data_IF_075888958142
#
_entry.id   IF_075888958142
#
_cell.length_a   1.000
_cell.length_b   1.000
_cell.length_c   1.000
_cell.angle_alpha   90.00
_cell.angle_beta   90.00
_cell.angle_gamma   90.00
#
_symmetry.space_group_name_H-M   'P 1'
#
loop_
_entity.id
_entity.type
_entity.pdbx_description
1 polymer ?
#
# COMPACT_ATOMS: atom_id res chain seq x y z
N UNK A 1 -18.82 -22.61 -23.70
CA UNK A 1 -18.13 -23.33 -23.28
C UNK A 1 -18.26 -22.94 -21.65
N UNK A 2 -18.14 -23.95 -20.80
CA UNK A 2 -18.34 -23.90 -18.97
C UNK A 2 -16.92 -22.75 -18.43
N UNK A 3 -17.23 -21.60 -17.71
CA UNK A 3 -17.17 -20.69 -17.10
C UNK A 3 -16.46 -21.87 -15.95
N UNK A 4 -15.38 -21.87 -16.20
CA UNK A 4 -14.12 -22.81 -15.24
C UNK A 4 -13.54 -22.02 -14.78
N UNK A 5 -14.10 -20.99 -13.69
CA UNK A 5 -13.39 -19.55 -12.97
C UNK A 5 -12.73 -20.99 -11.69
N UNK A 6 -11.58 -20.87 -11.15
CA UNK A 6 -10.54 -21.10 -10.23
C UNK A 6 -11.06 -19.68 -9.27
N UNK A 7 -10.82 -20.59 -7.84
CA UNK A 7 -10.49 -19.52 -6.39
C UNK A 7 -9.13 -20.05 -6.37
N UNK A 8 -7.89 -19.04 -6.20
CA UNK A 8 -6.81 -19.10 -5.56
C UNK A 8 -6.83 -18.98 -4.15
N UNK A 9 -6.42 -19.59 -3.41
CA UNK A 9 -7.06 -19.44 -2.22
C UNK A 9 -5.54 -18.98 -1.13
N UNK A 10 -5.50 -17.90 -0.84
CA UNK A 10 -3.85 -17.93 0.09
C UNK A 10 -3.87 -18.89 1.89
N UNK A 11 -2.97 -19.83 1.77
CA UNK A 11 -3.17 -20.29 3.01
C UNK A 11 -2.61 -19.41 4.49
N UNK A 12 -2.52 -18.11 4.42
CA UNK A 12 -2.49 -17.30 5.18
C UNK A 12 -3.81 -16.89 5.32
N UNK A 13 -4.62 -16.55 4.63
CA UNK A 13 -5.77 -16.09 4.55
C UNK A 13 -6.88 -17.15 4.63
N UNK A 14 -6.76 -18.22 4.88
CA UNK A 14 -7.87 -19.63 5.49
C UNK A 14 -7.43 -18.95 6.92
N UNK A 15 -6.16 -18.84 7.82
CA UNK A 15 -6.51 -18.54 9.36
C UNK A 15 -6.53 -17.30 9.63
N UNK A 16 -6.71 -16.25 8.53
CA UNK A 16 -7.11 -14.95 9.25
C UNK A 16 -8.81 -14.90 9.11
N UNK A 17 -9.11 -15.09 7.74
CA UNK A 17 -10.73 -15.81 7.90
C UNK A 17 -11.42 -16.69 8.70
N UNK A 18 -10.32 -17.99 9.29
CA UNK A 18 -10.70 -18.69 10.31
C UNK A 18 -10.83 -17.55 11.58
N UNK A 19 -9.59 -17.10 11.84
CA UNK A 19 -9.84 -16.06 13.89
C UNK A 19 -10.84 -14.72 13.15
N UNK A 20 -11.19 -14.37 11.72
CA UNK A 20 -12.07 -13.46 11.91
C UNK A 20 -13.64 -14.20 11.92
N UNK A 21 -13.91 -15.45 11.71
CA UNK A 21 -15.06 -16.37 11.83
C UNK A 21 -15.36 -16.52 13.48
N UNK A 22 -13.95 -16.94 13.86
CA UNK A 22 -14.26 -17.10 15.24
C UNK A 22 -14.88 -15.75 16.30
N UNK A 23 -14.28 -14.75 15.51
CA UNK A 23 -14.60 -13.31 16.41
C UNK A 23 -16.03 -13.13 16.11
N UNK A 24 -16.60 -13.27 15.05
CA UNK A 24 -17.88 -12.99 14.95
C UNK A 24 -18.19 -13.83 15.09
N UNK A 25 -18.46 -15.32 15.69
CA UNK A 25 -18.96 -16.30 16.42
C UNK A 25 -18.98 -15.87 18.07
N UNK A 26 -18.10 -15.48 18.09
CA UNK A 26 -17.73 -14.71 19.74
C UNK A 26 -18.25 -13.28 20.20
N UNK A 27 -18.34 -12.42 19.19
CA UNK A 27 -18.69 -11.56 19.35
C UNK A 27 -20.54 -11.29 19.04
N UNK A 28 -20.60 -12.32 17.66
CA UNK A 28 -21.97 -12.16 17.19
C UNK A 28 -22.75 -13.39 18.97
N UNK A 29 -22.78 -14.17 19.56
CA UNK A 29 -22.84 -14.52 20.40
C UNK A 29 -23.07 -13.51 21.46
N UNK A 30 -21.99 -12.67 22.02
CA UNK A 30 -21.79 -11.84 23.07
C UNK A 30 -23.54 -10.77 22.37
N UNK A 31 -23.35 -10.47 21.37
CA UNK A 31 -24.21 -9.32 21.33
C UNK A 31 -25.76 -9.88 21.13
N UNK A 32 -26.02 -11.21 20.85
CA UNK A 32 -27.58 -11.70 21.15
C UNK A 32 -27.70 -12.09 22.24
N UNK A 33 -26.41 -12.75 23.12
CA UNK A 33 -26.65 -12.58 24.64
C UNK A 33 -27.19 -11.61 25.47
N UNK A 34 -26.33 -9.91 24.93
CA UNK A 34 -26.67 -9.20 25.49
C UNK A 34 -28.41 -8.30 24.85
N UNK A 35 -28.49 -8.77 23.91
CA UNK A 35 -30.05 -8.61 23.51
C UNK A 35 -31.09 -9.49 24.19
N UNK A 36 -30.96 -10.08 24.57
CA UNK A 36 -31.75 -11.44 25.05
C UNK A 36 -32.01 -10.97 26.30
N UNK A 37 -30.95 -10.80 27.22
CA UNK A 37 -30.62 -10.28 28.67
C UNK A 37 -31.29 -8.38 28.77
N UNK A 38 -31.54 -7.72 27.99
CA UNK A 38 -32.12 -6.83 27.53
C UNK A 38 -33.89 -6.47 27.85
N UNK A 39 -34.25 -7.88 26.57
CA UNK A 39 -35.68 -8.06 26.48
C UNK A 39 -36.16 -8.60 27.97
N UNK A 40 -35.36 -9.84 28.52
CA UNK A 40 -35.63 -10.46 29.67
C UNK A 40 -35.35 -10.03 30.80
N UNK A 41 -34.96 -8.59 30.65
CA UNK A 41 -34.54 -7.28 32.24
C UNK A 41 -34.57 -6.16 32.22
N UNK A 42 -35.88 -5.41 31.90
CA UNK A 42 -35.88 -4.20 31.30
C UNK A 42 -35.35 -2.74 32.79
N UNK A 43 -34.86 -3.21 33.58
CA UNK A 43 -34.11 -2.22 34.66
C UNK A 43 -32.57 -2.10 34.60
N UNK A 44 -32.00 -2.92 33.74
CA UNK A 44 -30.81 -3.25 33.84
C UNK A 44 -30.25 -2.05 32.60
N UNK A 45 -29.51 -1.31 32.59
CA UNK A 45 -28.60 -0.31 31.69
C UNK A 45 -28.40 -1.04 30.45
N UNK A 46 -28.88 -1.61 29.79
CA UNK A 46 -28.09 -2.81 29.05
C UNK A 46 -28.17 -2.05 27.04
N UNK A 47 -27.99 -0.42 27.15
CA UNK A 47 -27.42 0.13 26.05
C UNK A 47 -26.68 0.59 25.96
N UNK A 48 -25.77 0.18 27.35
CA UNK A 48 -23.91 0.59 27.67
C UNK A 48 -23.05 -0.89 27.19
N UNK A 49 -24.01 -2.12 27.05
CA UNK A 49 -23.53 -3.29 26.50
C UNK A 49 -23.89 -3.45 25.24
N UNK A 50 -24.43 -3.01 24.72
CA UNK A 50 -25.11 -2.95 23.04
C UNK A 50 -23.85 -2.14 22.15
N UNK A 51 -23.92 -0.63 23.06
CA UNK A 51 -22.93 -0.07 22.55
C UNK A 51 -21.33 -0.58 22.72
N UNK A 52 -21.21 -1.28 23.55
CA UNK A 52 -19.64 -1.66 23.71
C UNK A 52 -19.26 -3.01 22.49
N UNK A 53 -20.35 -3.68 22.32
CA UNK A 53 -20.56 -5.28 21.62
C UNK A 53 -20.65 -5.13 20.08
N UNK A 54 -21.47 -3.84 19.83
CA UNK A 54 -21.39 -3.71 18.10
C UNK A 54 -20.09 -3.34 17.90
N UNK A 55 -19.36 -2.39 18.65
CA UNK A 55 -18.62 -1.76 17.93
C UNK A 55 -16.81 -3.00 17.36
N UNK A 56 -17.02 -3.78 18.87
CA UNK A 56 -16.26 -5.12 18.59
C UNK A 56 -16.92 -5.79 17.24
N UNK A 57 -17.70 -6.45 17.46
CA UNK A 57 -18.76 -7.18 16.30
C UNK A 57 -18.37 -6.63 14.86
N UNK A 58 -18.57 -5.48 14.71
CA UNK A 58 -18.11 -4.91 13.33
C UNK A 58 -17.34 -4.64 12.84
N UNK A 59 -15.98 -4.31 14.02
CA UNK A 59 -14.68 -4.72 13.66
C UNK A 59 -14.01 -5.79 13.58
N UNK A 60 -14.66 -6.69 14.10
CA UNK A 60 -14.68 -8.36 13.40
C UNK A 60 -15.05 -8.98 12.51
N UNK A 61 -16.79 -8.62 12.02
CA UNK A 61 -16.48 -8.14 10.66
C UNK A 61 -16.08 -7.78 9.14
N UNK A 62 -15.22 -6.29 9.74
CA UNK A 62 -14.19 -5.56 8.89
C UNK A 62 -13.07 -6.59 8.52
N UNK A 63 -12.52 -6.99 9.87
CA UNK A 63 -11.56 -7.35 9.87
C UNK A 63 -11.29 -9.20 8.68
N UNK A 64 -12.46 -10.09 8.75
CA UNK A 64 -12.87 -10.49 8.58
C UNK A 64 -12.86 -10.75 6.82
N UNK A 65 -13.72 -9.49 6.48
CA UNK A 65 -13.77 -9.12 4.95
C UNK A 65 -12.45 -8.86 4.50
N UNK A 66 -12.02 -8.08 5.28
CA UNK A 66 -10.33 -7.83 4.96
C UNK A 66 -9.41 -8.89 4.41
N UNK A 67 -9.40 -9.64 5.89
CA UNK A 67 -8.57 -11.35 5.61
C UNK A 67 -9.25 -11.94 4.51
N UNK A 68 -10.43 -11.79 4.10
CA UNK A 68 -10.89 -12.99 2.89
C UNK A 68 -10.53 -11.66 1.71
N UNK A 69 -10.99 -10.82 1.76
CA UNK A 69 -10.63 -10.00 0.43
C UNK A 69 -9.32 -10.01 0.21
N UNK A 70 -8.24 -10.06 0.89
CA UNK A 70 -7.14 -9.84 0.48
C UNK A 70 -6.33 -11.06 -0.02
N UNK A 71 -6.53 -12.36 -0.05
CA UNK A 71 -5.71 -14.18 -0.77
C UNK A 71 -6.79 -14.54 -0.69
N UNK A 72 -7.75 -14.15 -1.80
CA UNK A 72 -8.93 -14.69 -2.63
C UNK A 72 -8.60 -13.90 -4.21
N UNK A 73 -8.30 -14.61 -5.15
CA UNK A 73 -8.05 -14.10 -6.07
C UNK A 73 -8.90 -15.51 -7.25
N UNK A 74 -10.12 -15.10 -7.84
CA UNK A 74 -10.59 -15.99 -8.50
C UNK A 74 -9.95 -15.45 -10.18
N UNK A 75 -9.54 -16.46 -11.04
CA UNK A 75 -8.76 -16.86 -12.11
C UNK A 75 -9.89 -17.47 -13.20
N UNK A 76 -10.14 -16.44 -14.75
CA UNK A 76 -10.86 -17.57 -15.48
C UNK A 76 -10.68 -17.43 -16.71
N UNK A 77 -10.75 -17.56 -17.41
CA UNK A 77 -10.61 -17.71 -18.67
C UNK A 77 -10.62 -16.26 -19.66
N UNK A 78 -11.12 -15.27 -18.71
CA UNK A 78 -11.41 -13.85 -19.19
C UNK A 78 -10.34 -12.99 -18.73
N UNK A 79 -9.81 -13.45 -17.44
CA UNK A 79 -9.06 -12.61 -16.37
C UNK A 79 -9.17 -12.85 -15.39
N UNK A 80 -8.58 -12.29 -14.26
CA UNK A 80 -8.69 -12.54 -12.95
C UNK A 80 -9.71 -11.26 -11.99
N UNK A 81 -10.01 -11.55 -10.94
CA UNK A 81 -10.35 -10.80 -10.16
C UNK A 81 -10.52 -11.08 -8.19
N UNK A 82 -11.00 -10.00 -7.77
CA UNK A 82 -10.49 -9.99 -6.44
C UNK A 82 -12.42 -9.75 -5.84
N UNK A 83 -12.40 -10.40 -4.88
CA UNK A 83 -13.69 -10.21 -4.04
C UNK A 83 -14.60 -8.94 -3.96
N UNK A 84 -13.53 -8.17 -3.69
CA UNK A 84 -13.73 -6.44 -3.34
C UNK A 84 -13.56 -5.65 -4.50
N UNK A 85 -13.99 -6.26 -5.57
CA UNK A 85 -14.08 -5.40 -6.88
C UNK A 85 -13.09 -4.89 -7.84
N UNK A 86 -11.88 -5.32 -8.07
CA UNK A 86 -11.03 -5.56 -9.01
C UNK A 86 -11.49 -6.78 -9.92
N UNK A 87 -11.89 -6.19 -11.42
CA UNK A 87 -11.84 -7.58 -12.18
C UNK A 87 -10.72 -6.63 -13.46
N UNK A 88 -10.00 -7.60 -13.68
CA UNK A 88 -9.06 -7.51 -14.90
C UNK A 88 -9.36 -8.38 -15.97
N UNK A 89 -9.30 -8.27 -17.70
CA UNK A 89 -9.22 -8.96 -17.95
C UNK A 89 -7.81 -9.35 -18.81
N UNK A 90 -7.68 -10.43 -18.90
CA UNK A 90 -6.40 -10.71 -19.74
C UNK A 90 -5.39 -9.63 -20.72
N UNK A 91 -6.03 -9.06 -21.30
CA UNK A 91 -5.49 -8.20 -22.27
C UNK A 91 -5.03 -6.95 -22.20
N UNK A 92 -5.33 -6.63 -20.19
CA UNK A 92 -4.78 -5.12 -19.68
C UNK A 92 -3.62 -5.73 -19.02
N UNK A 93 -3.42 -7.31 -19.02
CA UNK A 93 -2.19 -7.59 -18.19
C UNK A 93 -0.79 -7.31 -19.29
N UNK A 94 -0.30 -6.24 -19.03
CA UNK A 94 1.39 -6.12 -19.06
C UNK A 94 2.14 -6.93 -19.09
N UNK A 95 2.59 -6.84 -17.53
CA UNK A 95 3.41 -7.82 -16.72
C UNK A 95 3.17 -8.45 -15.58
N UNK A 96 3.74 -9.31 -15.31
CA UNK A 96 3.56 -9.95 -13.48
C UNK A 96 4.69 -10.82 -13.13
N UNK A 97 4.64 -10.35 -11.68
CA UNK A 97 6.22 -11.15 -10.83
C UNK A 97 5.50 -11.17 -9.67
N UNK A 98 7.02 -11.23 -8.68
CA UNK A 98 7.47 -11.10 -7.57
C UNK A 98 7.89 -9.28 -7.71
N UNK A 99 6.89 -8.80 -6.22
CA UNK A 99 7.58 -7.43 -6.41
C UNK A 99 7.76 -7.37 -4.43
N UNK A 100 8.56 -6.01 -4.16
CA UNK A 100 8.89 -6.64 -2.54
C UNK A 100 7.88 -5.34 -2.55
N UNK A 101 6.75 -5.47 -1.44
CA UNK A 101 5.88 -4.18 -0.93
C UNK A 101 5.74 -4.98 0.49
N UNK A 102 6.00 -3.65 1.55
CA UNK A 102 5.82 -3.61 2.92
C UNK A 102 7.18 -4.94 3.34
N UNK A 103 8.36 -5.03 2.42
CA UNK A 103 9.05 -5.81 3.10
C UNK A 103 9.05 -7.39 2.94
N UNK A 104 8.21 -7.71 1.94
CA UNK A 104 7.72 -9.16 1.91
C UNK A 104 7.46 -9.22 0.32
N UNK A 105 7.53 -10.37 -0.05
CA UNK A 105 7.66 -10.80 -1.55
C UNK A 105 6.15 -11.33 -1.49
N UNK A 106 5.43 -10.27 -2.66
CA UNK A 106 4.40 -10.23 -2.89
C UNK A 106 3.98 -10.22 -4.34
N UNK A 107 2.63 -11.05 -4.94
CA UNK A 107 2.47 -10.91 -6.23
C UNK A 107 2.26 -9.37 -6.77
N UNK A 108 2.77 -9.07 -7.87
CA UNK A 108 2.17 -7.33 -8.18
C UNK A 108 2.16 -7.85 -9.59
N UNK A 109 1.00 -6.92 -10.25
CA UNK A 109 0.69 -7.08 -11.85
C UNK A 109 1.07 -5.70 -12.39
N UNK A 110 1.47 -5.29 -13.36
CA UNK A 110 1.38 -4.25 -13.69
C UNK A 110 -0.09 -4.55 -14.94
N UNK A 111 -1.04 -3.21 -14.67
CA UNK A 111 -2.08 -3.46 -15.68
C UNK A 111 -2.17 -2.04 -16.06
N UNK A 112 -2.84 -1.98 -17.53
CA UNK A 112 -2.92 -1.10 -18.91
C UNK A 112 -4.61 -0.84 -17.65
N UNK A 113 -4.30 0.69 -17.18
CA UNK A 113 -5.40 1.04 -16.64
C UNK A 113 -6.12 2.48 -16.99
N UNK A 114 -7.03 3.26 -17.03
CA UNK A 114 -7.57 4.63 -17.70
C UNK A 114 -6.51 5.72 -17.92
N UNK A 115 -5.46 5.58 -16.78
CA UNK A 115 -4.61 6.63 -16.48
C UNK A 115 -3.46 6.15 -16.83
N UNK A 116 -2.91 5.27 -17.88
CA UNK A 116 -1.33 4.46 -18.09
C UNK A 116 -1.25 3.22 -17.19
N UNK A 117 -0.73 2.37 -16.27
CA UNK A 117 -0.10 1.94 -16.05
C UNK A 117 -0.46 1.74 -14.66
N UNK A 118 -0.76 0.71 -14.06
CA UNK A 118 -1.39 0.78 -12.95
C UNK A 118 -0.64 -0.94 -11.85
N UNK A 119 -0.62 -0.46 -10.59
CA UNK A 119 0.15 -1.47 -9.95
C UNK A 119 -1.13 -2.61 -9.16
N UNK A 120 -1.72 -3.58 -9.55
CA UNK A 120 -2.58 -4.77 -8.92
C UNK A 120 -1.50 -5.45 -7.64
N UNK A 121 -2.20 -4.80 -6.54
CA UNK A 121 -0.29 -5.50 -5.14
C UNK A 121 -1.37 -6.68 -4.59
N UNK A 122 -1.06 -7.74 -4.16
CA UNK A 122 -2.08 -9.08 -3.29
C UNK A 122 -1.01 -9.36 -2.29
N UNK A 123 -1.23 -8.64 -1.51
CA UNK A 123 -0.47 -8.51 0.04
C UNK A 123 -1.05 -9.85 0.73
N UNK A 124 -2.31 -10.51 0.60
CA UNK A 124 -3.11 -11.85 1.49
C UNK A 124 -1.80 -12.81 0.71
N UNK A 125 -0.82 -12.84 -0.42
CA UNK A 125 -0.34 -14.13 -1.28
C UNK A 125 1.30 -13.58 -0.66
N UNK A 126 1.85 -12.84 0.43
CA UNK A 126 2.96 -12.57 0.76
C UNK A 126 3.62 -14.06 0.75
N UNK A 127 5.10 -13.96 0.50
CA UNK A 127 5.97 -14.91 1.25
C UNK A 127 6.17 -16.39 0.27
N UNK A 128 6.31 -17.18 1.01
CA UNK A 128 5.49 -18.87 0.09
C UNK A 128 4.01 -18.64 -0.15
N UNK A 129 3.42 -17.61 0.10
CA UNK A 129 2.42 -17.69 -0.89
C UNK A 129 2.45 -17.33 -2.45
N UNK A 130 3.42 -16.21 -2.57
CA UNK A 130 3.60 -15.72 -3.66
C UNK A 130 4.05 -16.54 -5.12
N UNK A 131 4.71 -17.54 -5.01
CA UNK A 131 4.68 -18.36 -6.12
C UNK A 131 3.65 -18.97 -6.62
N UNK A 132 2.51 -19.25 -5.52
CA UNK A 132 1.15 -19.68 -6.08
C UNK A 132 0.23 -19.12 -7.01
N UNK A 133 -0.16 -17.82 -6.54
CA UNK A 133 -0.55 -16.53 -7.58
C UNK A 133 -0.14 -16.98 -8.49
N UNK A 134 1.20 -16.51 -8.65
CA UNK A 134 2.21 -16.17 -9.86
C UNK A 134 1.76 -16.92 -10.95
N UNK A 135 2.03 -18.60 -10.22
CA UNK A 135 1.76 -20.07 -11.60
C UNK A 135 0.29 -20.00 -11.45
N UNK A 136 -0.66 -19.85 -10.74
CA UNK A 136 -2.06 -19.74 -11.43
C UNK A 136 -2.25 -18.88 -12.56
N UNK A 137 -1.61 -17.29 -12.21
CA UNK A 137 -1.86 -16.67 -13.88
C UNK A 137 -1.07 -16.47 -14.57
N UNK A 138 0.34 -17.31 -14.28
CA UNK A 138 1.43 -17.88 -15.59
C UNK A 138 0.29 -18.90 -16.39
N UNK A 139 -0.39 -19.52 -16.07
CA UNK A 139 -0.56 -20.61 -16.81
C UNK A 139 -1.94 -20.01 -17.60
N UNK A 140 -2.44 -18.83 -17.37
CA UNK A 140 -3.65 -18.31 -18.08
C UNK A 140 -3.07 -17.25 -19.24
N UNK A 141 -1.93 -16.12 -18.86
CA UNK A 141 -1.05 -15.66 -19.66
C UNK A 141 0.43 -15.55 -19.88
N UNK A 142 1.13 -15.29 -21.36
CA UNK A 142 2.28 -15.36 -20.82
C UNK A 142 2.61 -13.62 -20.90
N UNK A 143 2.51 -12.96 -19.87
CA UNK A 143 3.09 -11.80 -19.70
C UNK A 143 4.34 -11.02 -19.81
N UNK A 144 4.52 -9.85 -20.65
CA UNK A 144 6.34 -9.65 -20.79
C UNK A 144 6.54 -9.43 -19.60
N UNK A 145 8.20 -9.31 -19.15
CA UNK A 145 9.28 -9.17 -18.39
C UNK A 145 8.78 -7.37 -17.73
N UNK A 146 8.78 -6.97 -16.52
CA UNK A 146 8.26 -6.15 -16.27
C UNK A 146 9.49 -4.54 -17.25
N UNK A 147 10.48 -4.88 -17.02
CA UNK A 147 11.85 -4.37 -17.86
C UNK A 147 11.35 -4.47 -19.42
N UNK A 148 10.57 -5.02 -20.33
CA UNK A 148 9.65 -5.24 -21.11
C UNK A 148 8.61 -3.89 -21.72
N UNK A 149 7.90 -3.39 -20.21
CA UNK A 149 6.67 -2.64 -20.50
C UNK A 149 7.26 -1.79 -21.01
N UNK A 150 6.59 -0.76 -22.40
CA UNK A 150 6.93 0.27 -23.12
C UNK A 150 5.48 1.55 -22.16
N UNK A 151 6.34 2.23 -21.33
CA UNK A 151 5.05 3.29 -21.10
C UNK A 151 5.02 4.05 -22.20
N UNK A 152 3.33 4.09 -22.78
CA UNK A 152 3.11 5.07 -23.84
C UNK A 152 3.55 6.77 -23.88
N UNK A 153 3.00 7.66 -24.21
CA UNK A 153 3.90 8.71 -24.12
C UNK A 153 2.99 9.73 -22.68
N UNK A 154 1.79 9.35 -23.20
CA UNK A 154 0.79 9.79 -22.35
C UNK A 154 1.14 9.45 -20.86
N UNK A 155 1.86 8.27 -20.33
CA UNK A 155 1.89 8.00 -19.16
C UNK A 155 2.95 9.02 -18.65
N UNK A 156 3.90 9.52 -19.15
CA UNK A 156 5.07 10.25 -19.10
C UNK A 156 4.49 11.53 -19.47
N UNK A 157 3.67 12.24 -19.83
CA UNK A 157 3.31 13.63 -20.21
C UNK A 157 2.49 13.61 -18.34
N UNK A 158 2.01 12.10 -17.93
CA UNK A 158 1.13 12.94 -16.16
C UNK A 158 2.29 12.76 -15.53
N UNK A 159 3.43 11.87 -15.51
CA UNK A 159 4.12 12.14 -14.83
C UNK A 159 5.21 12.87 -14.53
N UNK A 160 5.45 13.51 -15.72
CA UNK A 160 6.25 14.61 -15.58
C UNK A 160 5.47 16.14 -15.49
N UNK A 161 4.31 16.26 -16.11
CA UNK A 161 3.91 17.52 -15.28
C UNK A 161 3.29 17.08 -13.73
N UNK A 162 2.96 16.10 -12.90
CA UNK A 162 3.24 15.97 -11.70
C UNK A 162 4.64 15.97 -11.05
N UNK A 163 5.71 16.10 -11.27
CA UNK A 163 7.02 15.79 -10.94
C UNK A 163 7.39 17.93 -11.13
N UNK A 164 6.52 18.80 -12.64
CA UNK A 164 6.82 19.57 -12.50
C UNK A 164 5.83 20.75 -11.39
N UNK A 165 4.58 20.20 -11.13
CA UNK A 165 3.88 20.39 -10.00
C UNK A 165 4.72 20.47 -8.74
N UNK A 166 5.16 19.60 -8.18
CA UNK A 166 5.57 19.32 -6.91
C UNK A 166 7.11 20.10 -7.04
N UNK A 167 8.06 20.01 -7.62
CA UNK A 167 9.15 20.79 -8.01
C UNK A 167 8.66 22.53 -7.51
N UNK A 168 7.77 22.99 -8.19
CA UNK A 168 6.61 24.62 -7.99
C UNK A 168 6.47 24.51 -7.03
N UNK A 169 5.59 23.28 -5.76
CA UNK A 169 5.55 23.51 -4.94
C UNK A 169 6.43 23.54 -3.84
N UNK A 170 7.44 22.48 -4.12
CA UNK A 170 8.78 22.92 -3.48
C UNK A 170 9.68 24.43 -3.18
N UNK A 171 9.86 25.19 -4.60
CA UNK A 171 10.30 26.19 -4.82
C UNK A 171 9.16 26.83 -4.23
N UNK A 172 8.21 27.49 -3.58
CA UNK A 172 7.17 28.11 -3.21
C UNK A 172 7.08 28.24 -2.23
N UNK A 173 7.29 26.84 -1.00
CA UNK A 173 7.62 26.92 0.06
C UNK A 173 8.84 26.91 0.74
N UNK A 174 9.80 26.49 -0.17
CA UNK A 174 11.19 26.70 0.74
C UNK A 174 12.17 26.84 -0.27
N UNK A 175 11.69 27.88 -0.87
CA UNK A 175 12.87 27.98 -2.21
C UNK A 175 13.67 27.55 -2.93
N UNK A 176 13.82 26.27 -2.72
CA UNK A 176 14.49 25.24 -3.32
C UNK A 176 14.30 24.31 -4.51
N UNK A 177 15.31 23.88 -5.29
CA UNK A 177 15.10 23.43 -6.54
C UNK A 177 15.85 22.12 -6.15
N UNK A 178 15.32 21.02 -7.08
CA UNK A 178 15.79 19.84 -7.45
C UNK A 178 17.19 19.96 -7.49
N UNK A 179 17.98 19.02 -7.31
CA UNK A 179 19.34 19.04 -7.68
C UNK A 179 19.85 18.29 -8.62
N UNK A 180 18.66 17.17 -8.77
CA UNK A 180 18.63 15.96 -10.07
C UNK A 180 17.29 15.88 -10.46
N UNK A 181 16.97 15.37 -11.50
CA UNK A 181 15.39 14.99 -12.07
C UNK A 181 16.09 13.68 -12.66
N UNK A 182 15.49 12.02 -11.93
CA UNK A 182 15.94 11.05 -13.32
C UNK A 182 14.41 9.89 -13.23
N UNK A 183 14.49 9.19 -14.01
CA UNK A 183 13.34 8.52 -14.01
C UNK A 183 14.10 6.69 -13.74
N UNK A 184 13.39 6.97 -12.61
CA UNK A 184 13.36 5.20 -12.08
C UNK A 184 12.83 4.34 -12.41
N UNK A 185 12.99 3.20 -11.53
CA UNK A 185 12.00 2.09 -11.12
C UNK A 185 11.34 2.58 -9.82
N UNK A 186 10.53 1.85 -9.58
CA UNK A 186 9.65 2.17 -8.61
C UNK A 186 8.46 1.40 -8.52
N UNK A 187 8.79 0.45 -7.40
CA UNK A 187 7.92 -0.71 -7.26
C UNK A 187 7.62 -1.86 -7.87
N UNK A 188 7.92 -1.69 -8.94
CA UNK A 188 8.01 -3.13 -9.71
C UNK A 188 9.68 -3.13 -10.49
N UNK A 189 10.18 -4.59 -9.96
CA UNK A 189 11.40 -4.96 -10.69
C UNK A 189 11.69 -4.38 -12.10
N UNK A 190 12.48 -3.69 -11.99
CA UNK A 190 13.07 -2.79 -13.90
C UNK A 190 12.58 -2.43 -14.31
N UNK A 191 11.09 -2.16 -14.12
CA UNK A 191 9.94 -0.97 -14.51
C UNK A 191 10.24 0.37 -14.51
N UNK A 192 10.91 1.13 -14.93
CA UNK A 192 11.17 2.35 -14.89
C UNK A 192 9.82 3.40 -15.34
N UNK A 193 9.39 3.86 -13.96
CA UNK A 193 7.94 4.49 -14.68
C UNK A 193 7.76 5.44 -13.37
N UNK A 194 8.89 6.15 -12.64
CA UNK A 194 8.81 7.36 -11.93
C UNK A 194 9.71 8.37 -12.23
N UNK A 195 9.52 9.69 -11.64
CA UNK A 195 10.56 10.13 -11.64
C UNK A 195 11.39 10.39 -10.14
N UNK A 196 12.58 10.12 -9.62
CA UNK A 196 12.96 11.43 -8.58
C UNK A 196 13.30 12.25 -8.84
N UNK A 197 13.11 13.53 -7.86
CA UNK A 197 13.24 14.76 -7.33
C UNK A 197 14.16 14.80 -6.75
N UNK A 198 15.60 14.53 -6.58
CA UNK A 198 16.70 14.47 -5.52
C UNK A 198 16.74 16.14 -5.26
N UNK A 199 16.96 16.47 -4.01
CA UNK A 199 17.09 17.73 -3.50
C UNK A 199 18.65 18.24 -2.03
N UNK A 200 18.96 16.80 -2.08
CA UNK A 200 20.25 16.93 -1.68
C UNK A 200 20.50 16.38 -0.43
N UNK A 201 21.41 16.44 0.33
CA UNK A 201 21.78 15.93 1.77
C UNK A 201 20.96 17.31 2.47
N UNK A 202 20.61 16.67 4.11
CA UNK A 202 20.38 17.63 5.03
C UNK A 202 21.67 18.08 5.93
N UNK A 203 21.93 19.08 6.83
CA UNK A 203 23.13 19.33 7.95
C UNK A 203 23.01 17.79 8.51
N UNK A 204 22.13 17.08 8.85
CA UNK A 204 21.92 16.08 9.87
C UNK A 204 22.65 14.63 9.04
N UNK A 205 22.76 14.80 7.64
CA UNK A 205 23.22 13.78 6.87
C UNK A 205 21.59 12.78 6.42
N UNK A 206 20.63 13.64 6.17
CA UNK A 206 20.07 12.65 5.47
C UNK A 206 19.60 13.07 3.92
N UNK A 207 19.40 12.44 3.20
CA UNK A 207 18.95 12.94 1.72
C UNK A 207 17.73 12.87 1.46
N UNK A 208 17.17 13.78 0.98
CA UNK A 208 16.03 13.75 0.61
C UNK A 208 15.20 13.80 -0.83
N UNK A 209 14.41 13.35 -0.99
CA UNK A 209 14.06 12.82 -2.85
C UNK A 209 12.25 12.88 -2.99
N UNK A 210 11.35 13.51 -3.57
CA UNK A 210 10.47 13.18 -3.89
C UNK A 210 10.47 12.11 -5.04
N UNK A 211 9.71 10.57 -4.90
CA UNK A 211 9.54 10.20 -5.92
C UNK A 211 8.08 10.33 -6.11
N UNK A 212 7.72 10.50 -8.10
CA UNK A 212 6.72 10.88 -8.49
C UNK A 212 5.95 10.07 -9.62
N UNK A 213 5.20 9.49 -9.59
CA UNK A 213 4.50 8.48 -9.90
C UNK A 213 3.06 9.48 -10.67
N UNK A 214 1.46 9.06 -9.94
CA UNK A 214 0.67 9.02 -10.55
C UNK A 214 0.04 10.34 -9.39
N UNK A 215 0.90 9.47 -8.16
CA UNK A 215 0.93 11.59 -6.85
C UNK A 215 2.71 11.13 -6.41
N UNK A 216 2.93 11.96 -6.24
CA UNK A 216 4.21 12.00 -5.35
C UNK A 216 3.84 11.49 -3.86
N UNK A 217 5.43 11.16 -3.23
CA UNK A 217 5.58 10.27 -2.16
C UNK A 217 7.06 11.37 -1.67
N UNK A 218 7.31 11.41 -0.81
CA UNK A 218 8.38 11.74 -0.18
C UNK A 218 9.22 10.87 0.55
N UNK A 219 10.71 11.00 0.41
CA UNK A 219 11.43 9.74 0.67
C UNK A 219 12.88 10.63 1.76
N UNK A 220 13.17 10.08 2.48
CA UNK A 220 14.39 10.50 3.44
C UNK A 220 14.92 8.97 3.67
N UNK A 221 16.33 9.20 3.35
CA UNK A 221 17.39 8.52 3.21
C UNK A 221 18.37 8.43 4.38
N UNK A 222 18.76 8.07 5.47
CA UNK A 222 19.52 8.25 6.42
C UNK A 222 20.32 6.61 6.84
N UNK A 223 21.40 6.76 7.47
CA UNK A 223 21.93 5.31 7.53
C UNK A 223 22.10 4.69 6.79
N UNK A 224 21.79 4.35 5.57
CA UNK A 224 21.47 3.63 4.12
C UNK A 224 20.55 2.90 4.59
N UNK A 225 19.50 3.46 5.00
CA UNK A 225 18.32 3.21 4.60
C UNK A 225 17.19 3.77 4.31
N UNK A 226 15.78 3.74 3.56
CA UNK A 226 15.07 4.40 2.95
C UNK A 226 13.83 4.64 3.81
N UNK A 227 13.16 5.90 3.88
CA UNK A 227 11.98 5.89 4.66
C UNK A 227 10.99 6.88 3.70
N UNK A 228 9.83 6.01 4.03
CA UNK A 228 8.47 6.88 3.29
C UNK A 228 7.71 7.34 3.51
N UNK A 229 6.92 8.18 3.63
CA UNK A 229 5.79 8.97 4.22
C UNK A 229 4.53 8.58 3.11
N UNK A 230 3.91 7.29 3.22
CA UNK A 230 2.84 6.54 2.54
C UNK A 230 1.63 7.52 2.47
N UNK A 231 1.41 7.37 0.66
CA UNK A 231 0.33 8.40 0.40
C UNK A 231 -0.58 8.99 0.86
N UNK A 232 -0.95 10.10 0.19
CA UNK A 232 -1.76 11.10 0.32
C UNK A 232 -3.40 11.03 0.59
N UNK A 233 -3.62 10.80 2.18
CA UNK A 233 -4.57 10.74 2.97
C UNK A 233 -5.02 12.28 2.72
N UNK A 234 -5.57 12.56 1.44
CA UNK A 234 -6.45 13.63 1.81
C UNK A 234 -6.33 14.83 2.12
N UNK A 235 -5.04 15.10 2.69
CA UNK A 235 -4.61 16.52 3.73
C UNK A 235 -2.94 16.85 4.17
N UNK A 236 -2.23 16.48 3.27
CA UNK A 236 -0.84 17.01 3.34
C UNK A 236 -0.12 16.44 1.90
N UNK A 237 0.23 17.24 1.20
CA UNK A 237 1.39 17.17 0.46
C UNK A 237 2.90 16.78 0.83
N UNK A 238 3.04 16.08 0.00
CA UNK A 238 4.81 15.35 0.46
C UNK A 238 5.23 16.78 0.10
N UNK A 239 5.50 17.75 -1.09
CA UNK A 239 5.96 18.36 -1.52
C UNK A 239 6.17 19.42 -0.87
N UNK A 240 5.25 20.22 0.91
CA UNK A 240 5.54 21.04 1.11
C UNK A 240 5.94 20.61 2.08
N UNK A 241 6.76 19.64 2.81
CA UNK A 241 6.82 18.82 4.05
C UNK A 241 8.50 19.00 3.44
N UNK A 242 9.44 19.08 2.23
CA UNK A 242 10.76 19.05 2.05
C UNK A 242 11.51 20.12 2.61
N UNK A 243 10.90 21.68 2.45
CA UNK A 243 11.44 22.34 3.36
C UNK A 243 11.68 22.08 4.95
N UNK A 244 10.88 21.71 5.21
CA UNK A 244 10.41 21.44 7.09
C UNK A 244 12.37 20.71 7.41
N UNK A 245 12.84 19.65 6.49
CA UNK A 245 14.03 18.66 6.38
C UNK A 245 14.76 19.83 6.18
N UNK A 246 15.12 20.45 5.28
CA UNK A 246 16.24 21.17 5.78
C UNK A 246 17.08 22.59 6.12
N UNK A 247 15.75 22.56 7.61
CA UNK A 247 16.06 23.02 8.68
C UNK A 247 15.87 22.54 10.26
N UNK A 248 16.45 23.57 11.16
CA UNK A 248 16.60 22.33 12.49
C UNK A 248 15.77 21.62 12.80
N UNK A 249 16.03 20.33 12.85
CA UNK A 249 14.92 19.55 13.01
C UNK A 249 15.69 17.54 13.82
N UNK A 250 15.01 17.04 14.71
CA UNK A 250 15.95 16.14 15.09
C UNK A 250 14.79 14.90 14.28
N UNK A 251 15.82 13.37 14.44
CA UNK A 251 14.90 12.43 14.46
C UNK A 251 15.13 11.51 15.04
N UNK A 252 14.29 10.32 15.10
CA UNK A 252 13.94 9.53 16.30
C UNK A 252 13.61 8.51 15.23
N UNK A 253 14.48 7.07 15.57
CA UNK A 253 14.28 5.98 15.23
C UNK A 253 13.76 4.73 16.06
N UNK A 254 12.87 4.49 15.67
CA UNK A 254 11.44 3.43 16.54
C UNK A 254 11.40 1.87 15.63
N UNK A 255 12.45 1.65 16.41
CA UNK A 255 12.16 -0.39 15.92
C UNK A 255 11.10 -0.79 15.91
N UNK A 256 10.60 -1.68 14.62
CA UNK A 256 9.00 -2.12 14.66
C UNK A 256 8.67 -3.55 15.89
N UNK A 257 7.81 -3.21 16.71
CA UNK A 257 7.23 -4.27 17.69
C UNK A 257 5.98 -5.17 17.27
N UNK A 258 6.60 -6.21 16.42
CA UNK A 258 6.04 -7.73 15.48
C UNK A 258 5.52 -7.19 14.54
N UNK A 259 6.15 -7.25 13.56
CA UNK A 259 4.86 -7.63 11.92
C UNK A 259 4.79 -5.52 11.60
N UNK A 260 5.71 -4.62 11.73
CA UNK A 260 5.88 -3.53 11.32
C UNK A 260 6.88 -3.15 10.47
N UNK A 261 6.72 -2.16 9.86
CA UNK A 261 8.20 -1.33 9.55
C UNK A 261 8.80 -0.64 10.75
N UNK A 262 9.80 -0.60 10.78
CA UNK A 262 10.79 0.29 11.50
C UNK A 262 9.93 1.90 11.10
N UNK A 263 10.29 2.56 12.10
CA UNK A 263 10.02 3.97 12.00
C UNK A 263 10.80 4.90 12.11
N UNK A 264 10.91 5.70 11.17
CA UNK A 264 11.40 7.52 11.39
C UNK A 264 10.97 8.82 11.89
N UNK A 265 10.44 9.11 13.02
CA UNK A 265 10.10 10.19 13.19
C UNK A 265 10.79 11.41 12.91
N UNK A 266 11.00 12.06 12.17
CA UNK A 266 11.56 13.93 12.11
C UNK A 266 10.57 14.51 13.09
N UNK A 267 11.16 15.23 13.92
CA UNK A 267 10.82 16.67 14.88
C UNK A 267 11.64 18.02 14.22
N UNK A 268 10.71 18.24 13.41
CA UNK A 268 10.70 19.86 13.14
C UNK A 268 10.85 21.03 13.93
N UNK A 269 11.41 21.85 14.39
CA UNK A 269 11.01 23.22 15.75
C UNK A 269 9.56 23.63 14.93
N UNK A 270 9.07 23.88 16.44
CA UNK A 270 7.40 24.20 15.51
C UNK A 270 7.11 23.79 14.85
N UNK A 271 6.73 22.11 14.67
CA UNK A 271 5.74 21.33 13.72
C UNK A 271 5.35 19.78 14.65
N UNK A 272 4.25 19.87 13.61
CA UNK A 272 4.05 18.22 14.30
C UNK A 272 5.08 17.34 14.27
N UNK A 273 5.19 16.66 14.87
CA UNK A 273 6.38 14.91 13.98
C UNK A 273 5.44 14.20 12.94
N UNK A 274 6.77 14.26 12.44
CA UNK A 274 6.49 13.05 10.83
C UNK A 274 6.95 12.41 10.85
N UNK A 275 6.02 11.29 10.87
CA UNK A 275 6.06 9.99 10.78
C UNK A 275 6.52 9.12 9.26
N UNK A 276 7.85 8.34 9.33
CA UNK A 276 8.08 8.09 8.05
C UNK A 276 7.96 6.75 7.97
N UNK A 277 7.62 5.64 7.55
CA UNK A 277 7.77 3.96 7.62
C UNK A 277 8.48 3.94 7.01
N UNK A 278 9.61 2.69 7.63
CA UNK A 278 11.08 2.22 6.68
C UNK A 278 10.27 1.55 4.92
N UNK A 279 10.66 1.41 4.48
CA UNK A 279 10.58 0.90 3.14
C UNK A 279 11.65 0.16 2.43
N UNK A 280 12.37 -0.87 2.66
CA UNK A 280 13.55 -1.38 2.23
C UNK A 280 13.78 -0.88 1.00
N UNK A 281 15.20 -0.75 1.33
CA UNK A 281 16.65 0.36 0.42
C UNK A 281 16.63 -0.08 -0.75
N UNK A 282 17.07 -1.74 -0.73
CA UNK A 282 17.82 -2.33 -1.27
C UNK A 282 17.85 -3.09 -2.67
N UNK A 283 16.43 -2.21 -3.13
CA UNK A 283 15.76 -2.09 -4.67
C UNK A 283 15.21 -1.10 -5.24
N UNK A 284 15.79 0.16 -5.35
CA UNK A 284 15.35 0.42 -6.49
C UNK A 284 15.10 -0.39 -7.78
#
# INVERSE_FOLDING_TARGET
MADNGTWVVSRRSGWRGFWGLVGILVFGAAAVASLVAFVQAPHVDSGVLVLITVPFLVMAVVLALEGLGQGLVRVDDTGYSTPLGLRRPWRDVLALGAGQVEGREVPVVAVLGDAGVAQDVFSGFADDDAPRLLTALRERVTPAGFSSVELGAGHWDAVEAEADRAASVVRGNAGLEPVSRERVDFGYPGLVDSIVLDYGTTDDGERVELLVRQHTTLAVTTQGRRWLRQDRKRSADPATQVGLLFGPHTVELVEATAGGFDRLVVHAEGQRPLPFNAEEPDRF
#
